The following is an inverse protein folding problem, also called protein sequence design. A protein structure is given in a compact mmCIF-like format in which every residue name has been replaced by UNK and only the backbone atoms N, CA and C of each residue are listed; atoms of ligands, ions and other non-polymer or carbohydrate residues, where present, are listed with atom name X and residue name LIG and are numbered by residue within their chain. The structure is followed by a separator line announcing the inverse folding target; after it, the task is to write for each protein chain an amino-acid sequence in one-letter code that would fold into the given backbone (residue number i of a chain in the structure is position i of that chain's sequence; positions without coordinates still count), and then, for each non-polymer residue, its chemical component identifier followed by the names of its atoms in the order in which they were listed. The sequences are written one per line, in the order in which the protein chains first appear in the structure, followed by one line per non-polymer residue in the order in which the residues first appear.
data_IF_354986349244
#
_entry.id   IF_354986349244
#
_cell.length_a   1.000
_cell.length_b   1.000
_cell.length_c   1.000
_cell.angle_alpha   90.00
_cell.angle_beta   90.00
_cell.angle_gamma   90.00
#
_symmetry.space_group_name_H-M   'P 1'
#
loop_
_entity.id
_entity.type
_entity.pdbx_description
1 polymer ?
#
# COMPACT_ATOMS: atom_id res chain seq x y z
N UNK A 1 14.79 -30.38 -10.53
CA UNK A 1 15.34 -29.10 -10.07
C UNK A 1 16.80 -28.92 -10.10
N UNK A 2 17.35 -27.72 -10.85
CA UNK A 2 18.15 -27.70 -10.47
C UNK A 2 19.29 -26.92 -9.27
N UNK A 3 20.38 -27.53 -9.06
CA UNK A 3 21.18 -26.93 -7.32
C UNK A 3 21.08 -25.43 -7.71
N UNK A 4 20.88 -24.67 -8.85
CA UNK A 4 20.59 -22.85 -9.55
C UNK A 4 19.35 -22.64 -8.42
N UNK A 5 17.93 -23.19 -9.25
CA UNK A 5 16.84 -23.53 -8.96
C UNK A 5 16.28 -23.90 -7.57
N UNK A 6 17.02 -24.52 -7.12
CA UNK A 6 16.73 -24.65 -5.60
C UNK A 6 17.14 -23.72 -4.97
N UNK A 7 18.63 -23.30 -4.63
CA UNK A 7 18.94 -22.23 -4.16
C UNK A 7 17.85 -20.86 -4.31
N UNK A 8 17.84 -20.56 -5.42
CA UNK A 8 16.56 -19.38 -5.82
C UNK A 8 15.70 -19.68 -4.89
N UNK A 9 14.95 -20.69 -5.22
CA UNK A 9 13.63 -21.33 -4.74
C UNK A 9 13.53 -20.98 -2.62
N UNK A 10 14.48 -21.47 -2.28
CA UNK A 10 14.93 -21.43 -1.26
C UNK A 10 15.42 -19.99 -0.34
N UNK A 11 15.69 -19.61 -0.96
CA UNK A 11 15.74 -18.07 -1.17
C UNK A 11 14.69 -16.79 -0.81
N UNK A 12 13.53 -17.33 -2.05
CA UNK A 12 12.56 -16.75 -2.08
C UNK A 12 11.81 -17.32 -0.72
N UNK A 13 11.80 -18.17 -0.55
CA UNK A 13 10.89 -18.80 0.65
C UNK A 13 11.26 -18.15 2.36
N UNK A 14 13.01 -17.48 1.87
CA UNK A 14 13.28 -16.62 3.09
C UNK A 14 12.84 -15.43 3.23
N UNK A 15 13.10 -15.10 1.96
CA UNK A 15 12.29 -13.51 1.84
C UNK A 15 10.89 -13.43 2.13
N UNK A 16 10.17 -14.44 1.71
CA UNK A 16 8.38 -14.53 2.01
C UNK A 16 8.38 -14.45 3.85
N UNK A 17 9.04 -15.60 4.08
CA UNK A 17 9.12 -16.38 5.70
C UNK A 17 8.62 -14.53 6.69
N UNK A 18 9.30 -13.43 5.68
CA UNK A 18 9.76 -12.24 6.73
C UNK A 18 8.43 -11.12 6.70
N UNK A 19 7.94 -10.97 5.34
CA UNK A 19 6.45 -10.57 5.15
C UNK A 19 5.97 -11.01 3.96
N UNK A 20 4.66 -10.06 3.55
CA UNK A 20 4.47 -10.29 2.13
C UNK A 20 5.18 -9.54 1.53
N UNK A 21 5.19 -9.75 0.30
CA UNK A 21 6.18 -9.21 -1.12
C UNK A 21 5.27 -8.96 -2.31
N UNK A 22 4.70 -8.29 -3.17
CA UNK A 22 4.58 -8.40 -4.37
C UNK A 22 5.81 -9.06 -5.24
N UNK A 23 5.05 -9.84 -6.27
CA UNK A 23 5.28 -10.26 -7.12
C UNK A 23 7.18 -9.72 -7.66
N UNK A 24 6.91 -8.39 -7.99
CA UNK A 24 7.60 -7.33 -8.46
C UNK A 24 9.28 -7.13 -8.00
N UNK A 25 8.32 -7.34 -6.58
CA UNK A 25 9.69 -6.66 -5.38
C UNK A 25 10.43 -7.81 -5.63
N UNK A 26 10.06 -9.16 -5.20
CA UNK A 26 10.37 -10.57 -5.03
C UNK A 26 11.39 -10.55 -6.33
N UNK A 27 10.69 -10.41 -7.48
CA UNK A 27 12.15 -10.27 -8.34
C UNK A 27 12.95 -9.50 -8.44
N UNK A 28 12.92 -8.30 -8.23
CA UNK A 28 14.08 -7.50 -8.27
C UNK A 28 14.74 -7.73 -6.85
N UNK A 29 14.18 -8.13 -5.57
CA UNK A 29 15.11 -9.13 -4.62
C UNK A 29 15.76 -10.69 -5.03
N UNK A 30 15.33 -11.07 -6.20
CA UNK A 30 16.45 -11.97 -6.69
C UNK A 30 16.92 -11.76 -7.25
N UNK A 31 16.69 -10.84 -8.51
CA UNK A 31 17.68 -10.39 -9.17
C UNK A 31 18.81 -9.65 -9.05
N UNK A 32 19.05 -9.31 -7.91
CA UNK A 32 20.48 -8.80 -7.02
C UNK A 32 21.07 -10.17 -6.49
N UNK A 33 20.77 -11.36 -6.37
CA UNK A 33 21.87 -12.12 -6.06
C UNK A 33 21.94 -13.43 -6.56
N UNK A 34 20.88 -13.45 -7.89
CA UNK A 34 20.92 -14.77 -8.98
C UNK A 34 21.22 -13.79 -10.48
N UNK A 35 21.88 -14.70 -11.38
CA UNK A 35 21.70 -14.22 -13.01
C UNK A 35 20.82 -14.47 -13.67
N UNK A 36 20.00 -15.75 -13.72
CA UNK A 36 19.20 -16.31 -14.20
C UNK A 36 18.05 -15.84 -14.08
N UNK A 37 17.69 -14.99 -15.20
CA UNK A 37 16.02 -14.15 -15.20
C UNK A 37 15.06 -15.49 -15.29
N UNK A 38 15.42 -16.27 -15.85
CA UNK A 38 14.44 -17.61 -16.32
C UNK A 38 14.13 -18.11 -15.34
N UNK A 39 15.25 -18.51 -14.43
CA UNK A 39 14.96 -19.63 -13.17
C UNK A 39 14.18 -18.68 -12.19
N UNK A 40 14.74 -17.38 -12.37
CA UNK A 40 13.76 -16.74 -11.24
C UNK A 40 12.04 -16.73 -11.77
N UNK A 41 11.74 -16.01 -12.72
CA UNK A 41 10.84 -16.14 -13.23
C UNK A 41 9.89 -17.35 -13.17
N UNK A 42 10.63 -18.94 -13.20
CA UNK A 42 9.75 -19.90 -13.20
C UNK A 42 9.95 -20.32 -11.75
N UNK A 43 10.65 -19.41 -10.64
CA UNK A 43 10.53 -19.86 -9.29
C UNK A 43 9.15 -18.68 -8.66
N UNK A 44 9.08 -17.71 -9.01
CA UNK A 44 8.06 -16.64 -9.10
C UNK A 44 6.80 -17.53 -9.16
N UNK A 45 6.43 -17.83 -10.62
CA UNK A 45 5.52 -18.23 -10.98
C UNK A 45 5.27 -19.37 -10.10
N UNK A 46 6.13 -20.27 -9.98
CA UNK A 46 5.64 -21.27 -8.74
C UNK A 46 5.11 -20.92 -7.40
N UNK A 47 5.75 -20.07 -6.92
CA UNK A 47 5.23 -19.93 -5.37
C UNK A 47 4.25 -18.97 -5.96
N UNK A 48 3.56 -18.35 -7.03
CA UNK A 48 2.13 -17.98 -7.51
C UNK A 48 1.11 -19.03 -6.98
N UNK A 49 1.11 -20.38 -7.95
CA UNK A 49 0.64 -21.01 -8.14
C UNK A 49 0.03 -21.78 -7.00
N UNK A 50 1.47 -21.76 -5.93
CA UNK A 50 1.03 -23.05 -4.44
C UNK A 50 0.49 -21.54 -3.06
N UNK A 51 0.10 -20.63 -4.11
CA UNK A 51 -0.11 -19.21 -3.14
C UNK A 51 1.18 -18.80 -1.72
N UNK A 52 1.65 -19.29 -2.22
CA UNK A 52 3.32 -18.80 -0.83
C UNK A 52 3.29 -17.09 -1.20
N UNK A 53 3.05 -16.59 -2.63
CA UNK A 53 3.79 -15.41 -3.03
C UNK A 53 2.26 -14.84 -3.83
N UNK A 54 1.15 -13.85 -3.53
CA UNK A 54 -0.26 -13.30 -3.80
C UNK A 54 -0.47 -12.07 -3.42
N UNK A 55 0.05 -11.35 -4.83
CA UNK A 55 -0.20 -9.70 -4.89
C UNK A 55 -1.46 -9.45 -4.02
N UNK A 56 -2.38 -9.68 -4.33
CA UNK A 56 -3.98 -9.16 -3.32
C UNK A 56 -3.32 -9.00 -2.04
N UNK A 57 -3.47 -10.22 -1.71
CA UNK A 57 -2.34 -10.53 0.02
C UNK A 57 -2.15 -9.23 0.49
N UNK A 58 -0.78 -9.08 -0.47
CA UNK A 58 0.48 -7.82 -0.29
C UNK A 58 0.06 -6.50 -0.25
N UNK A 59 -1.11 -6.45 -0.87
CA UNK A 59 -1.86 -5.00 -0.86
C UNK A 59 -2.54 -4.95 0.00
N UNK A 60 -3.38 -5.80 0.56
CA UNK A 60 -4.24 -5.88 1.80
C UNK A 60 -3.51 -5.48 2.87
N UNK A 61 -2.28 -5.93 3.07
CA UNK A 61 -1.39 -5.91 4.01
C UNK A 61 -0.69 -4.45 4.30
N UNK A 62 -0.19 -4.26 2.87
CA UNK A 62 0.05 -2.53 2.21
C UNK A 62 -0.55 -1.75 2.93
N UNK A 63 -2.03 -1.79 2.42
CA UNK A 63 -3.32 -1.02 2.90
C UNK A 63 -3.37 -0.23 4.16
N UNK A 64 -3.87 -1.60 5.00
CA UNK A 64 -3.86 -1.42 6.34
C UNK A 64 -2.73 -1.07 7.06
N UNK A 65 -1.41 -1.07 6.62
CA UNK A 65 -0.26 -0.73 7.36
C UNK A 65 -0.49 0.74 6.98
N UNK A 66 -0.32 1.43 5.75
CA UNK A 66 -0.29 2.71 4.98
C UNK A 66 -1.47 3.53 5.75
N UNK A 67 -2.54 2.70 5.97
CA UNK A 67 -3.48 3.72 6.32
C UNK A 67 -3.34 3.92 8.14
N UNK A 68 -3.10 3.10 8.46
CA UNK A 68 -2.94 2.86 9.90
C UNK A 68 -1.86 3.94 10.31
N UNK A 69 -0.64 4.59 9.58
CA UNK A 69 0.13 5.64 9.39
C UNK A 69 -0.23 7.35 9.00
N UNK A 70 -1.49 6.87 8.71
CA UNK A 70 -2.38 8.78 8.51
C UNK A 70 -1.83 8.86 6.78
N UNK A 71 -2.15 7.87 6.23
CA UNK A 71 -2.26 8.03 4.66
C UNK A 71 -3.26 7.54 3.91
N UNK A 72 -3.85 8.04 2.86
CA UNK A 72 -5.04 8.28 2.04
C UNK A 72 -4.91 7.30 0.86
N UNK A 73 -6.49 7.18 0.19
CA UNK A 73 -6.07 6.05 -0.86
C UNK A 73 -5.34 6.20 -1.97
N UNK A 74 -5.29 8.12 -2.40
CA UNK A 74 -4.84 8.18 -3.26
C UNK A 74 -3.31 8.12 -3.50
N UNK A 75 -2.88 8.12 -2.23
CA UNK A 75 -1.64 7.82 -2.29
C UNK A 75 -1.05 6.67 -2.08
N UNK A 76 -2.26 5.88 -1.04
CA UNK A 76 -1.44 4.33 -1.07
C UNK A 76 -1.55 3.67 -3.11
N UNK A 77 -3.05 4.16 -3.56
CA UNK A 77 -3.42 3.53 -4.94
C UNK A 77 -1.91 3.98 -5.98
N UNK A 78 -1.27 4.72 -5.71
CA UNK A 78 0.02 5.52 -6.69
C UNK A 78 0.64 4.37 -6.09
N UNK A 79 1.33 4.18 -4.65
CA UNK A 79 2.29 3.60 -4.43
C UNK A 79 2.23 2.31 -4.77
N UNK A 80 1.01 1.30 -4.78
CA UNK A 80 0.46 -0.25 -5.16
C UNK A 80 1.06 -0.22 -6.36
N UNK A 81 0.90 0.99 -7.62
CA UNK A 81 0.95 1.06 -9.02
C UNK A 81 2.30 1.02 -8.71
N UNK A 82 3.45 1.64 -8.31
CA UNK A 82 4.58 1.66 -8.32
C UNK A 82 5.35 0.55 -7.91
N UNK A 83 4.43 -0.35 -7.44
CA UNK A 83 4.72 -1.67 -6.86
C UNK A 83 4.85 -3.26 -8.43
N UNK A 84 3.91 -2.54 -9.04
CA UNK A 84 3.19 -3.65 -9.90
C UNK A 84 1.94 -4.38 -9.54
N UNK A 85 1.31 -3.65 -8.55
CA UNK A 85 0.03 -4.19 -8.25
C UNK A 85 -0.79 -4.00 -9.54
N UNK A 86 -1.72 -5.15 -9.45
CA UNK A 86 -2.81 -4.28 -10.59
C UNK A 86 -3.97 -3.37 -10.57
N UNK A 87 -4.63 -2.68 -11.08
CA UNK A 87 -5.45 -1.58 -10.74
C UNK A 87 -6.91 -2.27 -10.37
N UNK A 88 -6.99 -3.25 -10.44
CA UNK A 88 -8.67 -3.87 -10.54
C UNK A 88 -8.15 -4.25 -9.14
N UNK A 89 -7.19 -4.85 -8.51
CA UNK A 89 -6.50 -5.24 -6.94
C UNK A 89 -6.67 -4.49 -6.49
N UNK A 90 -6.04 -3.00 -6.40
CA UNK A 90 -5.83 -2.10 -5.92
C UNK A 90 -7.15 -1.33 -5.50
N UNK A 91 -8.28 -1.45 -6.68
CA UNK A 91 -9.37 -0.60 -6.42
C UNK A 91 -10.39 -1.32 -5.23
N UNK A 92 -10.30 -2.81 -5.60
CA UNK A 92 -10.88 -3.71 -4.71
C UNK A 92 -10.37 -3.68 -2.87
N UNK A 93 -9.55 -3.67 -3.36
CA UNK A 93 -8.63 -3.61 -1.36
C UNK A 93 -9.13 -2.08 -1.18
N UNK A 94 -8.68 -1.22 -1.50
CA UNK A 94 -8.99 -0.09 -1.28
C UNK A 94 -10.56 0.14 -0.55
N UNK A 95 -11.49 -0.21 -1.46
CA UNK A 95 -12.92 -0.22 -1.24
C UNK A 95 -13.69 -1.27 -0.14
N UNK A 96 -12.88 -2.08 -0.38
CA UNK A 96 -12.99 -3.40 1.07
C UNK A 96 -12.37 -3.12 2.58
N UNK A 97 -11.69 -2.35 2.09
CA UNK A 97 -10.86 -1.56 3.40
C UNK A 97 -11.73 -0.71 4.37
N UNK A 98 -11.88 0.84 3.31
CA UNK A 98 -13.09 1.40 3.69
C UNK A 98 -12.63 2.42 5.16
N UNK A 99 -14.18 3.04 5.28
CA UNK A 99 -13.74 3.49 6.41
C UNK A 99 -12.39 5.23 6.29
N UNK A 100 -13.00 5.22 4.91
CA UNK A 100 -11.23 6.49 4.66
C UNK A 100 -12.18 8.24 4.92
N UNK A 101 -12.81 8.32 5.41
CA UNK A 101 -13.49 9.47 6.24
C UNK A 101 -12.74 9.45 7.50
N UNK A 102 -13.17 8.23 8.35
CA UNK A 102 -12.86 8.43 9.82
C UNK A 102 -11.26 8.31 9.95
N UNK A 103 -10.62 7.89 8.72
CA UNK A 103 -8.81 7.69 8.97
C UNK A 103 -8.69 8.77 8.44
N UNK A 104 -9.52 9.91 7.27
CA UNK A 104 -9.14 11.27 7.25
C UNK A 104 -8.76 12.31 8.57
N UNK A 105 -10.30 12.09 9.29
CA UNK A 105 -10.41 12.09 11.12
C UNK A 105 -9.55 12.26 11.55
N UNK A 106 -8.98 10.89 11.78
CA UNK A 106 -7.95 10.61 12.50
C UNK A 106 -6.87 11.36 12.38
N UNK A 107 -5.79 11.19 10.93
CA UNK A 107 -4.92 11.88 10.14
C UNK A 107 -4.62 13.06 10.92
N UNK A 108 -6.17 13.55 10.57
CA UNK A 108 -5.62 15.43 10.86
C UNK A 108 -6.06 15.54 12.51
N UNK A 109 -6.74 14.84 13.16
CA UNK A 109 -6.93 14.88 14.34
C UNK A 109 -5.31 15.02 15.06
N UNK A 110 -4.61 13.89 14.63
CA UNK A 110 -2.91 13.57 15.05
C UNK A 110 -2.38 14.39 14.83
N UNK A 111 -2.26 15.54 13.24
CA UNK A 111 -1.43 16.50 13.29
C UNK A 111 -2.10 18.13 13.93
N UNK A 112 -3.17 18.03 14.17
CA UNK A 112 -3.92 19.12 14.06
C UNK A 112 -4.72 19.20 15.53
N UNK A 113 -3.89 19.33 16.64
CA UNK A 113 -4.26 19.25 18.15
C UNK A 113 -5.10 20.05 18.55
N UNK A 114 -5.92 21.46 17.90
CA UNK A 114 -6.58 22.62 17.96
C UNK A 114 -7.83 22.09 17.35
N UNK A 115 -7.97 21.19 16.09
CA UNK A 115 -8.80 21.04 14.98
C UNK A 115 -8.87 22.01 13.65
N UNK A 116 -9.89 21.75 13.18
CA UNK A 116 -9.92 22.84 11.96
C UNK A 116 -9.81 24.07 12.16
N UNK A 117 -8.97 25.08 11.68
CA UNK A 117 -9.18 26.74 11.69
C UNK A 117 -10.17 27.57 11.25
N UNK A 118 -10.17 28.34 11.42
CA UNK A 118 -11.78 29.41 11.29
C UNK A 118 -11.10 30.67 10.21
N UNK A 119 -9.42 30.36 10.27
CA UNK A 119 -8.53 31.05 9.55
C UNK A 119 -8.49 30.99 8.24
N UNK A 120 -8.74 31.70 6.94
CA UNK A 120 -8.43 30.83 5.72
C UNK A 120 -7.61 30.16 5.45
N UNK A 121 -6.13 31.28 5.68
CA UNK A 121 -5.13 30.75 5.35
C UNK A 121 -4.66 29.57 5.50
N UNK A 122 -4.77 29.24 6.94
CA UNK A 122 -4.41 28.05 7.89
C UNK A 122 -5.03 27.00 7.84
N UNK A 123 -6.55 27.13 7.15
CA UNK A 123 -7.56 26.08 6.92
C UNK A 123 -7.17 25.41 5.33
N UNK A 124 -6.44 26.32 4.49
CA UNK A 124 -5.99 25.81 3.37
C UNK A 124 -4.35 25.15 3.48
N UNK A 125 -4.11 25.58 4.27
CA UNK A 125 -2.28 24.80 4.86
C UNK A 125 -2.94 23.40 5.43
N UNK A 126 -3.85 23.28 6.31
CA UNK A 126 -4.49 22.11 6.64
C UNK A 126 -4.55 21.17 5.82
N UNK A 127 -5.66 21.40 4.46
CA UNK A 127 -6.27 20.92 4.03
C UNK A 127 -5.25 20.38 2.85
N UNK A 128 -4.30 21.19 2.23
CA UNK A 128 -3.02 20.97 1.51
C UNK A 128 -2.07 19.44 2.39
N UNK A 129 -2.37 19.74 3.52
CA UNK A 129 -1.86 18.17 4.26
C UNK A 129 -2.05 17.16 3.81
N UNK A 130 -3.50 17.36 4.43
CA UNK A 130 -4.30 16.18 3.90
C UNK A 130 -4.55 15.84 2.18
N UNK A 131 -4.46 16.59 1.38
CA UNK A 131 -3.80 16.33 0.13
C UNK A 131 -2.69 15.49 -0.27
N UNK A 132 -1.81 16.35 0.46
CA UNK A 132 -0.29 15.47 0.55
C UNK A 132 -0.32 14.02 0.88
N UNK A 133 -1.12 13.66 2.14
CA UNK A 133 -1.30 12.41 2.42
C UNK A 133 -2.22 11.63 1.53
N UNK A 134 -2.59 12.05 0.53
CA UNK A 134 -3.35 10.98 0.03
C UNK A 134 -4.93 10.77 -0.27
N UNK A 135 -5.50 11.54 0.80
CA UNK A 135 -7.08 11.64 0.57
C UNK A 135 -8.11 12.33 -0.12
N UNK A 136 -8.95 12.02 -0.67
CA UNK A 136 -9.44 12.75 -1.61
C UNK A 136 -10.47 13.92 -1.20
N UNK A 137 -11.28 14.50 -2.08
CA UNK A 137 -11.47 16.01 -1.73
C UNK A 137 -12.68 15.57 -0.83
N UNK A 138 -13.41 14.80 -1.14
CA UNK A 138 -14.62 14.32 -0.13
C UNK A 138 -14.26 13.97 1.41
N UNK A 139 -13.54 13.02 1.31
CA UNK A 139 -12.57 12.86 2.40
C UNK A 139 -12.33 14.04 3.51
N UNK A 140 -11.30 14.44 2.64
CA UNK A 140 -10.93 16.16 3.47
C UNK A 140 -11.79 17.02 3.95
N UNK A 141 -12.94 16.80 2.93
CA UNK A 141 -14.36 17.98 3.10
C UNK A 141 -14.86 17.49 4.87
N UNK A 142 -15.04 16.41 4.72
CA UNK A 142 -15.74 15.92 5.89
C UNK A 142 -15.28 16.04 6.92
N UNK A 143 -13.83 16.34 7.04
CA UNK A 143 -12.79 16.63 8.20
C UNK A 143 -13.69 18.32 8.92
N UNK A 144 -14.13 18.94 7.74
CA UNK A 144 -14.25 20.57 7.81
C UNK A 144 -15.74 20.46 8.18
N UNK A 145 -16.37 19.68 7.85
CA UNK A 145 -17.77 19.90 7.89
C UNK A 145 -18.66 19.38 9.19
N UNK A 146 -19.56 20.61 9.41
CA UNK A 146 -20.38 20.95 10.58
C UNK A 146 -21.35 19.77 11.12
N UNK A 147 -21.47 19.27 9.69
CA UNK A 147 -22.77 18.46 9.17
C UNK A 147 -22.43 17.07 10.29
N UNK A 148 -21.69 17.14 10.98
CA UNK A 148 -21.43 15.67 11.55
C UNK A 148 -22.49 15.74 12.93
N UNK A 149 -23.05 16.54 12.91
CA UNK A 149 -24.22 16.38 13.69
C UNK A 149 -25.34 15.77 13.83
#
# INVERSE_FOLDING_TARGET
MSEESSLIYNKALDILSRREHSAEELIFKLERKFDSTEEILLTVSKLKKNNLLNDFRYAEAYVVARKRKGFGPKKIKFELLSKGIDESDIHKVLNEEGGWKKAAKNAFDKKFKNGPSAETNEKLKQKSFMKNRGFTFQEIESVFSDDML
#
